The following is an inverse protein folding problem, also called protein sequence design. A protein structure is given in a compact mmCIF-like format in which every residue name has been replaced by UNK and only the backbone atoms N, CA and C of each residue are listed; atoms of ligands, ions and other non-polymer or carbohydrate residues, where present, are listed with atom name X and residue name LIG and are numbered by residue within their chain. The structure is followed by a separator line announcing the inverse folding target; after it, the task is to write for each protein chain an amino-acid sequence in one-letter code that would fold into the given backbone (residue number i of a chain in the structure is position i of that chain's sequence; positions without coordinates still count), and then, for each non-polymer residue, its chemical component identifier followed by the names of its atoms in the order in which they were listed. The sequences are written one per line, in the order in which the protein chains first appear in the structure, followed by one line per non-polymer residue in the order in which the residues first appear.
data_IF_075087518609
#
_entry.id   IF_075087518609
#
_cell.length_a   1.000
_cell.length_b   1.000
_cell.length_c   1.000
_cell.angle_alpha   90.00
_cell.angle_beta   90.00
_cell.angle_gamma   90.00
#
_symmetry.space_group_name_H-M   'P 1'
#
loop_
_entity.id
_entity.type
_entity.pdbx_description
1 polymer ?
#
# COMPACT_ATOMS: atom_id res chain seq x y z
N UNK A 1 -10.47 7.97 -5.64
CA UNK A 1 -8.97 7.14 -4.92
C UNK A 1 -9.29 6.16 -4.42
N UNK A 2 -8.59 5.01 -4.62
CA UNK A 2 -8.53 3.65 -4.28
C UNK A 2 -7.40 3.07 -3.00
N UNK A 3 -7.47 4.09 -1.87
CA UNK A 3 -6.25 3.85 -1.02
C UNK A 3 -6.68 2.97 0.01
N UNK A 4 -6.02 1.53 0.17
CA UNK A 4 -5.82 0.38 0.52
C UNK A 4 -7.42 0.08 0.78
N UNK A 5 -8.34 -0.10 -0.33
CA UNK A 5 -9.19 -0.74 -0.65
C UNK A 5 -9.21 -1.90 -1.20
N UNK A 6 -8.31 -1.99 -2.18
CA UNK A 6 -8.19 -3.22 -3.69
C UNK A 6 -8.02 -4.90 -2.98
N UNK A 7 -7.21 -4.67 -2.14
CA UNK A 7 -6.29 -5.91 -0.80
C UNK A 7 -7.64 -6.48 -0.34
N UNK A 8 -8.79 -5.84 0.52
CA UNK A 8 -10.29 -6.27 0.55
C UNK A 8 -11.59 -6.53 -0.40
N UNK A 9 -10.55 -6.74 -1.69
CA UNK A 9 -11.68 -7.21 -2.67
C UNK A 9 -11.51 -8.70 -3.12
N UNK A 10 -12.09 -9.39 -3.23
CA UNK A 10 -11.68 -10.80 -3.59
C UNK A 10 -11.27 -10.63 -4.99
N UNK A 11 -12.41 -9.69 -6.32
CA UNK A 11 -11.92 -10.12 -7.53
C UNK A 11 -11.51 -8.48 -7.90
N UNK A 12 -10.23 -7.65 -7.86
CA UNK A 12 -10.36 -6.58 -7.53
C UNK A 12 -9.83 -6.25 -8.94
N UNK A 13 -9.57 -7.06 -10.15
CA UNK A 13 -9.93 -6.70 -11.66
C UNK A 13 -11.51 -6.25 -12.34
N UNK A 14 -12.11 -7.05 -11.81
CA UNK A 14 -13.35 -7.41 -12.38
C UNK A 14 -14.07 -5.69 -11.41
N UNK A 15 -13.76 -5.58 -10.48
CA UNK A 15 -13.82 -4.25 -9.78
C UNK A 15 -13.23 -2.98 -9.69
N UNK A 16 -12.42 -2.97 -10.82
CA UNK A 16 -11.61 -1.93 -11.68
C UNK A 16 -12.46 -1.55 -12.99
N UNK A 17 -12.68 -2.79 -13.63
CA UNK A 17 -13.17 -2.86 -14.81
C UNK A 17 -14.59 -2.13 -14.68
N UNK A 18 -15.04 -2.47 -13.33
CA UNK A 18 -16.44 -1.74 -13.44
C UNK A 18 -16.53 -0.33 -12.96
N UNK A 19 -15.46 0.37 -12.35
CA UNK A 19 -15.38 1.66 -11.60
C UNK A 19 -15.22 2.32 -13.10
N UNK A 20 -13.82 1.97 -13.90
CA UNK A 20 -13.95 2.66 -15.33
C UNK A 20 -15.22 2.77 -16.46
N UNK A 21 -15.91 1.32 -15.99
CA UNK A 21 -16.54 1.66 -17.40
C UNK A 21 -18.09 2.48 -16.36
N UNK A 22 -18.03 2.56 -14.94
CA UNK A 22 -18.93 3.30 -14.45
C UNK A 22 -19.02 5.06 -14.83
N UNK A 23 -17.46 4.99 -14.51
CA UNK A 23 -17.27 6.57 -14.24
C UNK A 23 -16.36 7.02 -15.87
N UNK A 24 -17.50 7.38 -16.56
CA UNK A 24 -16.93 7.67 -17.90
C UNK A 24 -15.86 8.97 -18.60
N UNK A 25 -16.16 9.56 -17.03
CA UNK A 25 -15.07 11.07 -16.89
C UNK A 25 -14.13 10.69 -16.39
N UNK A 26 -13.61 9.74 -16.24
CA UNK A 26 -12.80 9.57 -15.07
C UNK A 26 -11.40 9.32 -15.93
N UNK A 27 -10.57 10.65 -15.47
CA UNK A 27 -9.23 10.62 -15.60
C UNK A 27 -8.11 10.18 -15.34
N UNK A 28 -8.05 10.01 -14.20
CA UNK A 28 -6.98 9.14 -12.88
C UNK A 28 -7.66 8.62 -12.17
N UNK A 29 -6.97 7.46 -12.16
CA UNK A 29 -7.00 6.48 -10.72
C UNK A 29 -5.60 6.30 -9.68
N UNK A 30 -5.77 6.72 -8.74
CA UNK A 30 -4.54 6.77 -7.73
C UNK A 30 -5.29 5.24 -6.40
N UNK A 31 -4.00 4.50 -6.56
CA UNK A 31 -4.18 3.47 -5.99
C UNK A 31 -3.01 3.00 -4.82
N UNK A 32 -3.35 2.96 -3.56
CA UNK A 32 -2.34 2.61 -2.35
C UNK A 32 -2.68 0.52 -2.72
N UNK A 33 -1.31 -0.03 -2.17
CA UNK A 33 -1.56 -1.64 -2.32
C UNK A 33 -0.25 -1.64 -0.79
N UNK A 34 -1.02 -2.61 0.03
CA UNK A 34 0.00 -2.99 0.59
C UNK A 34 0.98 -4.19 0.02
N UNK A 35 2.17 -3.95 0.31
CA UNK A 35 3.52 -4.43 -0.65
C UNK A 35 3.62 -6.04 0.27
N UNK A 36 4.98 -6.42 -0.56
CA UNK A 36 5.85 -7.38 0.10
C UNK A 36 5.08 -8.64 0.89
N UNK A 37 4.11 -9.73 -0.01
CA UNK A 37 4.22 -11.08 0.62
C UNK A 37 4.71 -11.37 1.69
N UNK A 38 5.74 -11.64 1.67
CA UNK A 38 6.87 -11.65 2.87
C UNK A 38 6.19 -10.66 4.59
N UNK A 39 5.71 -10.11 4.18
CA UNK A 39 5.28 -8.87 5.09
C UNK A 39 3.99 -9.22 5.61
N UNK A 40 3.63 -10.58 5.06
CA UNK A 40 1.76 -11.03 5.71
C UNK A 40 2.03 -11.44 6.99
N UNK A 41 1.10 -11.35 7.99
CA UNK A 41 0.84 -11.93 9.32
C UNK A 41 -0.96 -11.90 10.17
N UNK A 42 -0.73 -12.21 10.76
CA UNK A 42 -2.09 -12.82 11.68
C UNK A 42 -3.12 -11.24 11.37
N UNK A 43 -2.14 -9.87 11.53
CA UNK A 43 -2.69 -8.78 11.29
C UNK A 43 -3.40 -8.43 9.80
N UNK A 44 -3.13 -8.90 9.04
CA UNK A 44 -3.66 -8.84 7.53
C UNK A 44 -5.06 -9.98 7.56
N UNK A 45 -5.01 -10.95 7.90
CA UNK A 45 -6.18 -11.89 8.41
C UNK A 45 -7.42 -11.02 9.06
N UNK A 46 -7.03 -10.21 10.18
CA UNK A 46 -7.79 -9.78 10.91
C UNK A 46 -8.10 -8.25 10.30
N UNK A 47 -7.75 -7.89 9.77
CA UNK A 47 -8.49 -6.54 8.90
C UNK A 47 -8.83 -7.09 7.59
N UNK A 48 -8.95 -8.47 7.17
CA UNK A 48 -9.63 -8.63 6.45
C UNK A 48 -8.93 -8.54 4.87
N UNK A 49 -7.84 -8.48 4.73
CA UNK A 49 -6.77 -8.51 3.50
C UNK A 49 -7.23 -10.21 3.16
N UNK A 50 -6.98 -9.77 1.89
CA UNK A 50 -7.13 -11.09 0.83
C UNK A 50 -5.85 -11.20 0.22
N UNK A 51 -4.82 -10.21 -0.01
CA UNK A 51 -3.27 -10.09 -0.31
C UNK A 51 -2.81 -9.01 -0.04
N UNK A 52 -1.50 -9.54 -0.44
CA UNK A 52 -0.03 -8.21 -0.54
C UNK A 52 0.18 -8.79 -2.32
N UNK A 53 0.82 -7.23 -2.26
CA UNK A 53 1.02 -7.07 -3.76
C UNK A 53 2.69 -7.17 -3.94
N UNK A 54 3.53 -7.56 -4.83
CA UNK A 54 4.56 -7.02 -5.53
C UNK A 54 4.33 -5.95 -7.06
N UNK A 55 5.25 -5.09 -7.88
CA UNK A 55 5.07 -4.81 -8.96
C UNK A 55 4.51 -5.36 -9.90
N UNK A 56 4.75 -6.70 -10.22
CA UNK A 56 3.92 -7.16 -11.09
C UNK A 56 2.61 -7.88 -11.28
N UNK A 57 2.37 -8.15 -9.81
CA UNK A 57 0.70 -8.25 -9.31
C UNK A 57 0.23 -7.07 -9.37
N UNK A 58 0.41 -5.97 -9.01
CA UNK A 58 0.08 -4.60 -8.42
C UNK A 58 -0.48 -4.18 -10.45
N UNK A 59 0.62 -4.14 -11.41
CA UNK A 59 0.48 -3.83 -12.76
C UNK A 59 -0.62 -4.46 -13.28
N UNK A 60 -0.73 -6.20 -12.97
CA UNK A 60 -1.72 -6.81 -13.65
C UNK A 60 -2.76 -7.03 -13.39
N UNK A 61 -3.28 -5.71 -11.97
CA UNK A 61 -4.54 -5.31 -11.66
C UNK A 61 -5.28 -4.93 -12.77
N UNK A 62 -4.39 -3.89 -13.99
CA UNK A 62 -4.79 -2.92 -14.82
C UNK A 62 -4.90 -3.57 -15.83
N UNK A 63 -4.85 -4.63 -15.71
CA UNK A 63 -4.87 -5.94 -16.98
C UNK A 63 -6.55 -5.52 -17.67
N UNK A 64 -7.39 -5.50 -16.49
CA UNK A 64 -8.87 -5.66 -16.58
C UNK A 64 -9.31 -3.92 -17.50
N UNK A 65 -8.48 -3.13 -17.35
CA UNK A 65 -8.85 -1.52 -17.83
C UNK A 65 -8.91 -1.66 -19.54
N UNK A 66 -9.93 -1.37 -20.45
CA UNK A 66 -9.67 -1.57 -21.50
C UNK A 66 -10.28 -0.57 -22.20
N UNK A 67 -8.92 0.57 -22.27
CA UNK A 67 -8.47 2.11 -22.73
C UNK A 67 -7.30 1.66 -23.73
N UNK A 68 -7.49 2.43 -24.96
CA UNK A 68 -6.45 2.39 -26.10
C UNK A 68 -4.68 2.73 -25.68
N UNK A 69 -5.17 4.05 -24.44
CA UNK A 69 -3.63 4.41 -23.92
C UNK A 69 -4.16 5.19 -22.58
N UNK A 70 -3.22 4.57 -21.65
CA UNK A 70 -2.88 5.11 -20.45
C UNK A 70 -1.36 5.20 -20.04
N UNK A 71 -1.36 5.98 -19.03
CA UNK A 71 -0.23 5.90 -18.48
C UNK A 71 0.26 5.53 -17.13
N UNK A 72 0.83 4.85 -16.70
CA UNK A 72 1.14 4.46 -15.24
C UNK A 72 2.75 4.82 -14.65
N UNK A 73 2.03 5.61 -13.52
CA UNK A 73 3.61 6.25 -12.59
C UNK A 73 3.26 4.87 -11.81
N UNK A 74 4.51 4.56 -10.99
CA UNK A 74 4.59 3.69 -10.04
C UNK A 74 5.43 3.75 -9.24
N UNK A 75 5.40 3.67 -7.94
CA UNK A 75 6.07 3.80 -7.25
C UNK A 75 5.72 3.29 -5.47
N UNK A 76 7.30 2.89 -4.60
CA UNK A 76 7.14 2.34 -3.32
C UNK A 76 7.17 3.64 -2.50
N UNK A 77 7.00 3.35 -0.99
CA UNK A 77 7.17 4.60 -0.50
C UNK A 77 7.16 3.71 1.20
N UNK A 78 7.67 4.13 2.40
CA UNK A 78 7.74 4.24 3.56
C UNK A 78 9.14 2.72 3.19
N UNK A 79 9.93 3.18 3.22
CA UNK A 79 11.19 1.89 2.53
C UNK A 79 11.89 2.15 3.69
N UNK A 80 12.24 3.51 4.79
CA UNK A 80 12.99 3.08 5.72
C UNK A 80 13.01 2.17 7.01
N UNK A 81 11.31 1.56 6.94
CA UNK A 81 10.72 0.86 8.20
C UNK A 81 10.80 -0.57 7.60
N UNK A 82 11.19 -1.00 6.16
CA UNK A 82 10.79 -2.15 5.66
C UNK A 82 12.06 -3.27 6.89
N UNK A 83 12.98 -2.43 7.20
CA UNK A 83 13.67 -3.24 8.28
C UNK A 83 13.19 -3.89 9.30
N UNK A 84 12.50 -2.76 9.62
CA UNK A 84 11.55 -2.86 11.41
C UNK A 84 10.88 -3.83 10.99
N UNK A 85 9.95 -3.92 9.93
CA UNK A 85 8.68 -4.56 9.72
C UNK A 85 9.28 -6.09 9.37
N UNK A 86 10.62 -6.42 8.92
CA UNK A 86 10.63 -7.89 8.68
C UNK A 86 11.31 -8.60 10.18
N UNK A 87 12.34 -7.30 11.10
CA UNK A 87 12.18 -7.49 12.70
C UNK A 87 10.98 -8.10 13.04
N UNK A 88 9.92 -7.24 12.65
CA UNK A 88 8.60 -7.70 13.47
C UNK A 88 8.08 -9.19 13.38
N UNK A 89 8.38 -9.70 12.18
CA UNK A 89 8.25 -11.21 12.37
C UNK A 89 8.56 -12.32 13.17
N UNK A 90 9.91 -11.76 13.31
CA UNK A 90 10.55 -12.86 14.57
C UNK A 90 9.77 -13.31 15.89
N UNK A 91 8.62 -12.11 16.31
CA UNK A 91 8.57 -12.16 17.31
C UNK A 91 6.74 -13.02 17.00
N UNK A 92 7.31 -14.50 15.97
CA UNK A 92 6.49 -15.43 16.10
C UNK A 92 4.39 -14.83 15.48
N UNK A 93 4.40 -14.22 14.35
CA UNK A 93 3.70 -13.73 13.68
C UNK A 93 2.46 -13.63 14.09
N UNK A 94 2.64 -13.14 15.52
CA UNK A 94 1.03 -12.74 16.56
C UNK A 94 1.19 -11.57 17.11
N UNK A 95 1.38 -10.75 15.79
CA UNK A 95 1.05 -9.24 16.37
C UNK A 95 0.05 -8.94 16.97
N UNK A 96 0.25 -8.32 18.12
CA UNK A 96 -1.43 -8.26 18.74
C UNK A 96 -2.22 -7.27 17.81
N UNK A 97 -3.68 -7.35 17.91
CA UNK A 97 -4.41 -6.94 16.79
C UNK A 97 -5.18 -6.02 18.44
N UNK A 98 -4.98 -6.00 19.63
CA UNK A 98 -5.13 -5.11 20.59
C UNK A 98 -5.34 -2.94 20.13
N UNK A 99 -5.27 -2.34 19.68
CA UNK A 99 -5.10 -0.87 19.82
C UNK A 99 -5.31 -0.31 21.14
N UNK A 100 -4.23 0.00 21.95
CA UNK A 100 -4.00 0.51 22.99
C UNK A 100 -3.61 2.04 22.78
N UNK A 101 -4.66 2.87 23.17
CA UNK A 101 -3.84 4.31 23.12
C UNK A 101 -2.96 5.08 24.18
N UNK A 102 -1.69 4.80 23.63
CA UNK A 102 -0.55 5.58 24.40
C UNK A 102 -0.24 7.19 24.29
N UNK A 103 -0.84 7.81 25.78
CA UNK A 103 -0.71 9.24 25.60
C UNK A 103 0.36 9.50 26.22
N UNK A 104 1.31 10.11 26.04
CA UNK A 104 2.62 10.05 26.44
C UNK A 104 3.51 11.26 25.77
N UNK A 105 3.90 12.41 26.52
CA UNK A 105 4.39 13.44 25.65
C UNK A 105 5.82 12.38 25.21
N UNK A 106 6.29 11.66 25.38
CA UNK A 106 7.40 11.00 24.94
C UNK A 106 6.98 10.33 23.61
N UNK A 107 6.20 9.67 23.41
CA UNK A 107 5.56 8.94 22.10
C UNK A 107 4.96 10.26 21.49
N UNK A 108 4.55 11.32 21.95
CA UNK A 108 4.47 12.48 20.93
C UNK A 108 5.66 13.17 20.11
N UNK A 109 6.44 12.90 20.88
CA UNK A 109 8.28 13.19 20.09
C UNK A 109 8.46 11.66 19.41
N UNK A 110 8.51 10.68 19.39
CA UNK A 110 8.86 9.75 18.51
C UNK A 110 7.83 10.21 17.42
N UNK A 111 6.42 10.39 17.63
CA UNK A 111 5.90 10.72 16.11
C UNK A 111 5.98 11.66 15.25
N UNK A 112 6.59 12.40 16.06
CA UNK A 112 7.43 13.90 15.54
C UNK A 112 8.62 13.34 14.56
N UNK A 113 9.47 12.48 15.35
CA UNK A 113 10.52 12.27 14.71
C UNK A 113 9.83 11.19 13.30
N UNK A 114 8.92 10.37 13.76
CA UNK A 114 8.84 9.49 12.39
C UNK A 114 8.38 10.16 11.46
N UNK A 115 7.25 11.53 11.32
CA UNK A 115 6.87 12.36 10.56
C UNK A 115 7.75 13.19 9.63
N UNK A 116 9.16 12.78 10.60
CA UNK A 116 10.10 13.86 9.65
C UNK A 116 11.21 12.55 9.43
N UNK A 117 11.07 11.78 9.37
CA UNK A 117 11.71 10.07 8.61
C UNK A 117 10.74 9.83 7.36
N UNK A 118 9.45 10.10 7.58
CA UNK A 118 8.26 9.56 6.02
C UNK A 118 8.92 11.48 5.44
N UNK A 119 8.87 12.01 5.88
CA UNK A 119 9.20 13.30 4.95
C UNK A 119 10.30 12.99 4.27
N UNK A 120 11.40 12.74 4.69
CA UNK A 120 13.13 12.28 4.38
C UNK A 120 13.02 11.44 3.21
N UNK A 121 12.26 10.39 3.58
CA UNK A 121 12.12 9.24 3.15
C UNK A 121 11.60 9.39 1.55
N UNK A 122 10.34 10.18 1.23
CA UNK A 122 9.81 10.59 0.37
C UNK A 122 10.79 12.00 -0.71
N UNK A 123 11.36 12.32 -0.07
CA UNK A 123 12.20 13.38 -0.55
C UNK A 123 13.70 12.70 -1.57
N UNK A 124 14.21 11.85 -0.47
CA UNK A 124 15.52 11.18 -0.94
C UNK A 124 15.50 9.85 -1.39
N UNK A 125 14.63 9.28 -1.10
CA UNK A 125 14.72 7.87 -1.28
C UNK A 125 14.02 7.69 -2.90
N UNK A 126 14.89 6.42 -3.78
CA UNK A 126 14.43 6.37 -5.00
C UNK A 126 12.68 5.49 -5.12
N UNK A 127 11.60 6.29 -5.73
CA UNK A 127 10.87 5.44 -5.73
C UNK A 127 10.56 4.31 -6.61
N UNK A 128 11.76 3.37 -6.66
CA UNK A 128 11.99 2.19 -7.00
C UNK A 128 12.19 1.14 -6.42
N UNK A 129 12.56 2.04 -4.80
CA UNK A 129 13.52 1.31 -4.06
C UNK A 129 12.12 0.18 -2.99
N UNK A 130 12.41 -0.88 -2.89
CA UNK A 130 11.05 -1.76 -2.69
C UNK A 130 10.89 -0.99 -0.83
N UNK A 131 10.11 -0.70 -0.91
CA UNK A 131 8.82 0.00 0.22
C UNK A 131 7.99 -1.21 1.19
N UNK A 132 7.44 -0.77 2.14
CA UNK A 132 5.97 -1.95 2.94
C UNK A 132 4.61 -1.74 1.84
N UNK A 133 4.74 -0.46 0.96
CA UNK A 133 3.50 -0.08 0.30
C UNK A 133 3.89 0.50 -1.08
N UNK A 134 2.82 0.15 -2.21
CA UNK A 134 2.52 0.42 -3.76
C UNK A 134 1.87 1.90 -3.93
N UNK A 135 1.95 2.21 -4.73
CA UNK A 135 1.45 3.89 -4.90
C UNK A 135 1.31 3.04 -6.84
N UNK A 136 0.07 3.36 -6.90
CA UNK A 136 -0.40 3.53 -8.90
C UNK A 136 -0.92 4.90 -9.40
N UNK A 137 -0.32 5.52 -9.84
CA UNK A 137 -1.56 6.59 -10.54
C UNK A 137 -1.36 6.14 -12.06
N UNK A 138 -2.59 6.08 -12.59
CA UNK A 138 -3.04 5.58 -13.74
C UNK A 138 -3.74 6.84 -14.34
N UNK A 139 -3.26 7.07 -15.45
CA UNK A 139 -3.93 8.72 -16.21
C UNK A 139 -4.90 7.97 -17.75
N UNK A 140 -5.51 8.25 -17.51
CA UNK A 140 -6.12 8.24 -19.01
C UNK A 140 -6.46 9.41 -20.36
#
# INVERSE_FOLDING_TARGET
MLLDVLEHIKEPKIFLHNIKNNFKNLRQIVITLPARKELWTNYDLYFGHYSRYDKKNALDLLSSIKEKEYKVEYSYFSTCFIFLLFLSKFKKNQRSTETKAINSFFIQGVHRLLSWIFILDYFFLPRNLPGSSILLSVKF
#
